data_IF_490420636648
#
_entry.id   IF_490420636648
#
_cell.length_a   1.000
_cell.length_b   1.000
_cell.length_c   1.000
_cell.angle_alpha   90.00
_cell.angle_beta   90.00
_cell.angle_gamma   90.00
#
_symmetry.space_group_name_H-M   'P 1'
#
loop_
_entity.id
_entity.type
_entity.pdbx_description
1 polymer ?
#
# COMPACT_ATOMS: atom_id res chain seq x y z
N UNK A 1 -24.55 -4.37 -5.07
CA UNK A 1 -22.90 -3.99 -6.25
C UNK A 1 -22.63 -3.72 -5.05
N UNK A 2 -21.34 -4.11 -5.46
CA UNK A 2 -20.12 -4.32 -4.61
C UNK A 2 -18.95 -3.19 -5.69
N UNK A 3 -19.41 -1.99 -4.26
CA UNK A 3 -18.39 -0.73 -4.76
C UNK A 3 -17.01 -0.70 -4.97
N UNK A 4 -16.56 -0.55 -6.23
CA UNK A 4 -15.01 -0.67 -6.83
C UNK A 4 -14.43 -0.33 -5.47
N UNK A 5 -14.58 0.69 -4.50
CA UNK A 5 -13.71 0.76 -3.35
C UNK A 5 -13.37 -0.64 -2.11
N UNK A 6 -14.60 -0.94 -1.96
CA UNK A 6 -14.65 -2.72 -1.70
C UNK A 6 -13.93 -3.33 -2.02
N UNK A 7 -13.75 -3.50 -3.42
CA UNK A 7 -13.11 -4.52 -4.27
C UNK A 7 -11.90 -4.34 -3.49
N UNK A 8 -11.20 -2.90 -3.47
CA UNK A 8 -10.06 -2.51 -4.09
C UNK A 8 -9.63 -2.84 -2.58
N UNK A 9 -10.11 -2.45 -0.99
CA UNK A 9 -9.98 -2.70 -0.06
C UNK A 9 -9.67 -4.63 0.13
N UNK A 10 -10.68 -5.27 -0.22
CA UNK A 10 -10.18 -6.40 -0.03
C UNK A 10 -9.70 -6.97 -0.41
N UNK A 11 -9.57 -6.68 -1.54
CA UNK A 11 -8.56 -7.86 -2.63
C UNK A 11 -7.23 -7.03 -2.80
N UNK A 12 -6.77 -5.92 -2.50
CA UNK A 12 -5.79 -5.07 -2.68
C UNK A 12 -4.96 -4.69 -1.63
N UNK A 13 -5.73 -4.12 -0.37
CA UNK A 13 -5.33 -4.12 0.91
C UNK A 13 -5.28 -5.06 2.20
N UNK A 14 -6.38 -5.79 2.08
CA UNK A 14 -5.98 -7.20 2.82
C UNK A 14 -4.93 -8.32 2.33
N UNK A 15 -4.83 -8.69 0.97
CA UNK A 15 -3.67 -8.92 0.80
C UNK A 15 -2.12 -8.40 1.11
N UNK A 16 -2.05 -6.99 0.97
CA UNK A 16 -1.07 -6.44 1.09
C UNK A 16 -0.91 -6.21 2.71
N UNK A 17 -1.62 -6.00 3.47
CA UNK A 17 -1.27 -6.00 4.88
C UNK A 17 -0.41 -7.43 5.55
N UNK A 18 -1.45 -8.49 4.75
CA UNK A 18 -0.68 -9.42 5.09
C UNK A 18 0.06 -10.09 5.28
N UNK A 19 0.89 -10.12 3.28
CA UNK A 19 2.38 -9.33 3.02
C UNK A 19 3.05 -9.03 4.05
N UNK A 20 2.63 -7.78 3.92
CA UNK A 20 3.72 -6.96 5.22
C UNK A 20 3.90 -7.20 6.86
N UNK A 21 2.39 -7.86 7.41
CA UNK A 21 2.91 -8.39 8.46
C UNK A 21 3.97 -9.42 8.72
N UNK A 22 3.41 -10.42 7.77
CA UNK A 22 4.95 -11.66 7.02
C UNK A 22 6.15 -11.45 7.10
N UNK A 23 6.35 -9.94 6.59
CA UNK A 23 7.47 -9.03 6.32
C UNK A 23 8.29 -8.97 7.61
N UNK A 24 7.26 -8.29 8.32
CA UNK A 24 7.63 -7.80 9.84
C UNK A 24 8.05 -9.25 10.82
N UNK A 25 7.32 -10.50 10.75
CA UNK A 25 8.09 -11.14 11.65
C UNK A 25 9.20 -11.61 11.47
N UNK A 26 10.25 -11.97 12.00
CA UNK A 26 11.61 -12.32 11.90
C UNK A 26 12.10 -13.96 11.57
N UNK A 27 10.83 -14.23 10.94
CA UNK A 27 11.41 -15.56 10.38
C UNK A 27 12.03 -16.15 9.29
N UNK A 28 12.98 -16.07 9.06
CA UNK A 28 14.18 -16.64 7.51
C UNK A 28 14.09 -17.44 7.01
N UNK A 29 12.80 -18.11 6.86
CA UNK A 29 11.94 -19.05 6.09
C UNK A 29 11.12 -18.10 5.47
N UNK A 30 10.14 -17.66 6.31
CA UNK A 30 8.92 -16.74 5.87
C UNK A 30 9.38 -15.51 4.69
N UNK A 31 10.59 -14.92 5.24
CA UNK A 31 11.04 -13.72 4.12
C UNK A 31 11.21 -14.31 2.70
N UNK A 32 12.13 -15.46 2.89
CA UNK A 32 12.31 -16.36 1.70
C UNK A 32 11.04 -16.34 0.87
N UNK A 33 10.23 -17.14 1.24
CA UNK A 33 8.36 -17.37 0.58
C UNK A 33 7.75 -15.90 -0.03
N UNK A 34 7.97 -15.42 1.04
CA UNK A 34 6.97 -14.20 0.91
C UNK A 34 8.14 -13.43 -0.63
N UNK A 35 9.17 -13.01 -0.04
CA UNK A 35 9.83 -12.75 -1.38
C UNK A 35 9.41 -13.40 -3.35
N UNK A 36 9.45 -14.78 -3.00
CA UNK A 36 9.62 -15.59 -3.99
C UNK A 36 8.04 -15.49 -4.36
N UNK A 37 6.57 -15.14 -3.35
CA UNK A 37 5.54 -14.68 -4.13
C UNK A 37 5.19 -13.07 -4.81
N UNK A 38 5.96 -12.56 -3.85
CA UNK A 38 5.61 -10.93 -4.55
C UNK A 38 6.59 -11.14 -5.95
N UNK A 39 7.95 -11.46 -6.26
CA UNK A 39 8.62 -11.58 -7.13
C UNK A 39 7.75 -12.63 -8.29
N UNK A 40 6.61 -13.58 -7.88
CA UNK A 40 5.76 -14.11 -8.94
C UNK A 40 4.97 -12.78 -8.96
N UNK A 41 4.27 -12.19 -8.37
CA UNK A 41 3.25 -10.67 -8.68
C UNK A 41 3.97 -9.58 -9.16
N UNK A 42 5.51 -9.88 -9.25
CA UNK A 42 5.82 -8.95 -10.28
C UNK A 42 6.54 -9.52 -11.14
N UNK A 43 6.16 -10.57 -11.49
CA UNK A 43 6.87 -11.17 -12.81
C UNK A 43 6.33 -10.60 -14.52
N UNK A 44 4.91 -9.70 -14.19
CA UNK A 44 4.58 -9.09 -15.75
C UNK A 44 4.88 -8.03 -15.67
N UNK A 45 6.60 -7.61 -15.31
CA UNK A 45 7.32 -6.16 -14.84
C UNK A 45 7.78 -6.23 -16.59
N UNK A 46 6.78 -5.38 -17.66
CA UNK A 46 7.00 -4.52 -18.53
C UNK A 46 8.18 -3.33 -17.97
N UNK A 47 9.17 -3.69 -19.06
CA UNK A 47 10.07 -2.56 -19.06
C UNK A 47 10.84 -1.83 -18.14
N UNK A 48 10.69 -2.60 -17.05
CA UNK A 48 10.98 -2.05 -15.51
C UNK A 48 10.25 -1.41 -14.43
N UNK A 49 9.15 -1.05 -15.45
CA UNK A 49 7.87 -1.09 -13.66
C UNK A 49 7.17 -2.32 -13.66
N UNK A 50 7.49 -2.29 -12.13
CA UNK A 50 6.74 -3.29 -11.44
C UNK A 50 5.34 -3.31 -11.31
N UNK A 51 4.53 -4.03 -10.98
CA UNK A 51 3.31 -3.62 -11.05
C UNK A 51 2.73 -3.44 -9.50
N UNK A 52 3.65 -3.32 -8.61
CA UNK A 52 3.60 -2.80 -7.47
C UNK A 52 4.00 -1.33 -7.49
N UNK A 53 4.86 -0.69 -8.15
CA UNK A 53 5.12 0.58 -8.62
C UNK A 53 3.66 1.03 -9.20
N UNK A 54 2.91 0.17 -10.24
CA UNK A 54 1.86 0.84 -11.17
C UNK A 54 0.61 1.14 -9.98
N UNK A 55 0.73 0.09 -9.14
CA UNK A 55 -0.40 0.46 -7.76
C UNK A 55 -0.25 1.34 -6.89
N UNK A 56 0.74 1.47 -6.45
CA UNK A 56 1.39 2.43 -5.68
C UNK A 56 1.21 3.45 -6.36
N UNK A 57 1.61 4.36 -7.71
CA UNK A 57 1.26 5.53 -8.06
C UNK A 57 -0.16 5.84 -8.24
N UNK A 58 -1.26 4.34 -8.71
CA UNK A 58 -2.16 4.51 -8.49
C UNK A 58 -3.19 5.35 -7.44
N UNK A 59 -2.73 4.52 -6.53
CA UNK A 59 -3.43 4.66 -5.17
C UNK A 59 -2.85 5.74 -4.59
N UNK A 60 -1.48 6.23 -4.83
CA UNK A 60 -1.46 7.78 -4.45
C UNK A 60 -2.11 8.65 -5.37
N UNK A 61 -2.44 8.82 -6.32
CA UNK A 61 -3.27 9.76 -7.06
C UNK A 61 -4.81 9.64 -6.64
N UNK A 62 -5.19 8.40 -6.00
CA UNK A 62 -6.26 8.64 -5.93
C UNK A 62 -6.46 8.86 -4.60
N UNK A 63 -5.28 9.04 -3.68
CA UNK A 63 -5.23 9.99 -2.49
C UNK A 63 -4.72 11.37 -2.60
N UNK A 64 -4.29 11.96 -3.87
CA UNK A 64 -4.38 13.31 -3.67
C UNK A 64 -5.57 14.02 -4.05
N UNK A 65 -6.39 13.17 -5.16
CA UNK A 65 -7.09 13.88 -5.89
C UNK A 65 -8.48 13.68 -4.78
N UNK A 66 -8.38 12.67 -3.57
CA UNK A 66 -9.58 12.68 -2.41
C UNK A 66 -9.07 13.76 -1.64
N UNK A 67 -7.76 13.58 -1.23
CA UNK A 67 -7.12 15.10 -0.60
C UNK A 67 -7.71 16.31 -0.95
N UNK A 68 -7.33 16.55 -1.96
CA UNK A 68 -8.16 18.11 -2.87
C UNK A 68 -9.20 18.59 -2.63
N UNK A 69 -10.52 16.95 -2.95
CA UNK A 69 -11.52 16.73 -2.86
C UNK A 69 -12.17 17.32 -1.09
N UNK A 70 -11.42 16.63 -0.15
CA UNK A 70 -11.92 16.75 0.93
C UNK A 70 -11.46 18.13 1.78
N UNK A 71 -10.29 19.17 0.64
CA UNK A 71 -9.81 19.94 1.30
C UNK A 71 -10.99 21.17 0.48
N UNK A 72 -11.58 20.74 -0.83
CA UNK A 72 -12.34 21.46 -1.00
C UNK A 72 -13.97 21.29 -0.68
N UNK A 73 -14.38 20.49 -0.29
CA UNK A 73 -15.85 20.22 0.62
C UNK A 73 -15.58 20.12 1.90
N UNK A 74 -14.56 20.29 2.74
CA UNK A 74 -14.27 20.16 4.28
C UNK A 74 -13.49 21.27 4.68
N UNK A 75 -12.61 21.97 4.07
CA UNK A 75 -11.68 23.23 4.32
C UNK A 75 -12.61 24.62 4.49
N UNK A 76 -13.50 24.76 4.12
CA UNK A 76 -14.36 26.06 4.48
C UNK A 76 -14.80 26.26 5.55
N UNK A 77 -14.76 24.82 6.43
CA UNK A 77 -14.96 25.18 7.70
C UNK A 77 -16.49 24.29 8.11
N UNK A 78 -17.29 23.96 9.49
CA UNK A 78 -18.50 23.29 9.26
C UNK A 78 -19.65 24.15 9.24
N UNK A 79 -20.49 24.15 7.87
CA UNK A 79 -21.69 24.45 8.00
C UNK A 79 -22.09 24.41 9.26
N UNK A 80 -23.09 25.58 9.24
CA UNK A 80 -24.14 26.15 10.71
C UNK A 80 -25.24 25.08 10.22
N UNK A 81 -25.93 23.97 11.01
CA UNK A 81 -27.12 23.22 11.06
C UNK A 81 -28.41 23.74 11.18
N UNK A 82 -29.31 23.77 10.93
CA UNK A 82 -30.65 23.94 11.70
C UNK A 82 -30.98 22.96 12.64
N UNK A 83 -30.96 21.44 12.43
CA UNK A 83 -30.98 20.12 13.35
C UNK A 83 -29.82 19.62 13.69
N UNK A 84 -29.43 19.16 14.49
CA UNK A 84 -28.54 18.27 14.80
C UNK A 84 -28.09 17.12 14.52
N UNK A 85 -29.53 16.07 13.73
CA UNK A 85 -29.36 15.07 13.00
C UNK A 85 -28.45 15.48 11.46
N UNK A 86 -28.60 16.41 10.94
CA UNK A 86 -28.02 17.20 9.97
C UNK A 86 -26.86 17.06 9.97
N UNK A 87 -26.95 17.98 11.36
CA UNK A 87 -24.71 17.94 11.56
C UNK A 87 -24.15 16.32 11.70
N UNK A 88 -24.67 15.61 12.30
CA UNK A 88 -24.23 14.69 12.52
C UNK A 88 -23.97 13.60 11.05
N UNK A 89 -25.08 13.52 10.06
CA UNK A 89 -24.93 13.03 9.00
C UNK A 89 -23.89 14.00 8.51
N UNK A 90 -23.39 14.81 8.35
CA UNK A 90 -22.43 15.72 7.73
C UNK A 90 -21.12 15.18 8.19
N UNK A 91 -20.83 15.23 9.45
CA UNK A 91 -19.91 14.58 10.24
C UNK A 91 -19.70 13.11 9.43
N UNK A 92 -20.59 12.26 9.95
CA UNK A 92 -20.41 11.08 9.31
C UNK A 92 -19.89 10.46 8.05
N UNK A 93 -20.58 11.35 7.01
CA UNK A 93 -20.06 11.70 5.75
C UNK A 93 -18.48 12.39 5.52
N UNK A 94 -17.84 13.46 6.27
CA UNK A 94 -16.58 13.92 6.40
C UNK A 94 -15.74 13.10 6.50
N UNK A 95 -15.91 12.15 8.30
CA UNK A 95 -15.38 10.95 8.72
C UNK A 95 -14.97 9.81 8.00
N UNK A 96 -16.39 9.10 7.14
CA UNK A 96 -16.21 8.33 5.97
C UNK A 96 -14.96 8.67 4.74
N UNK A 97 -15.45 10.05 4.26
CA UNK A 97 -14.48 10.48 3.09
C UNK A 97 -12.90 10.58 3.62
N UNK A 98 -12.69 10.56 4.87
CA UNK A 98 -11.22 10.88 5.32
C UNK A 98 -10.78 9.86 5.45
N UNK A 99 -12.00 8.57 6.07
CA UNK A 99 -11.24 7.16 6.60
C UNK A 99 -10.91 7.11 5.23
N UNK A 100 -11.44 6.67 3.99
CA UNK A 100 -10.67 6.24 2.56
C UNK A 100 -10.28 7.20 2.29
N UNK A 101 -9.43 8.85 2.35
CA UNK A 101 -8.28 8.56 1.37
C UNK A 101 -7.36 8.05 2.47
N UNK A 102 -7.76 7.83 3.77
CA UNK A 102 -6.46 7.27 4.77
C UNK A 102 -5.92 6.20 4.23
N UNK A 103 -7.26 5.19 4.05
CA UNK A 103 -6.74 3.90 3.54
C UNK A 103 -5.75 3.84 1.64
N UNK A 104 -6.56 4.41 1.31
CA UNK A 104 -5.40 4.76 0.18
C UNK A 104 -4.01 5.25 0.38
N UNK A 105 -3.85 6.26 1.08
CA UNK A 105 -2.26 6.58 1.85
C UNK A 105 -1.38 5.39 2.44
N UNK A 106 -2.17 4.54 3.19
CA UNK A 106 -1.74 3.74 3.68
C UNK A 106 -1.62 2.71 2.57
N UNK A 107 -2.33 2.48 2.08
CA UNK A 107 -2.43 1.47 0.56
C UNK A 107 -1.03 1.90 -0.15
N UNK A 108 -0.46 2.98 -0.66
CA UNK A 108 0.71 3.72 -1.09
C UNK A 108 2.14 3.30 -0.32
N UNK A 109 1.68 3.54 1.27
CA UNK A 109 2.93 3.49 1.94
C UNK A 109 3.56 2.07 2.16
N UNK A 110 2.47 1.00 2.16
CA UNK A 110 2.64 -0.47 2.10
C UNK A 110 3.29 -0.76 0.82
N UNK A 111 2.73 -0.55 -0.17
CA UNK A 111 3.20 -1.07 -1.45
C UNK A 111 4.60 -0.27 -1.15
N UNK A 112 5.18 1.33 -1.40
CA UNK A 112 6.55 1.16 -1.79
C UNK A 112 7.44 0.90 -0.07
N UNK A 113 6.93 0.05 0.88
CA UNK A 113 7.52 -0.68 1.63
C UNK A 113 7.73 -1.93 1.48
N UNK A 114 7.09 -2.57 0.76
CA UNK A 114 7.01 -4.27 -0.07
C UNK A 114 8.25 -3.72 -1.02
N UNK A 115 7.87 -2.84 -1.85
CA UNK A 115 9.15 -2.63 -3.02
C UNK A 115 10.55 -2.50 -2.52
N UNK A 116 10.74 -1.89 -1.72
CA UNK A 116 12.13 -1.55 -0.82
C UNK A 116 12.16 -2.86 -0.30
N UNK A 117 11.57 -3.37 0.71
CA UNK A 117 12.02 -4.43 1.60
C UNK A 117 12.59 -5.57 0.67
N UNK A 118 11.50 -5.92 -0.44
CA UNK A 118 12.18 -6.72 -1.19
C UNK A 118 13.57 -6.52 -2.55
N UNK A 119 13.92 -5.30 -2.77
CA UNK A 119 15.01 -4.51 -2.76
C UNK A 119 16.28 -4.88 -2.42
N UNK A 120 15.75 -4.59 -0.94
CA UNK A 120 16.68 -4.59 0.05
C UNK A 120 17.23 -6.33 0.07
N UNK A 121 16.29 -7.34 0.37
CA UNK A 121 16.62 -8.78 0.57
C UNK A 121 17.09 -9.17 -0.61
N UNK A 122 17.07 -8.40 -1.99
CA UNK A 122 17.39 -9.32 -2.72
C UNK A 122 19.03 -9.17 -3.03
N UNK A 123 19.25 -7.67 -2.40
CA UNK A 123 20.78 -7.09 -2.47
C UNK A 123 21.27 -7.82 -1.59
N UNK A 124 20.75 -8.02 -0.37
CA UNK A 124 21.65 -8.84 -0.05
C UNK A 124 22.37 -10.16 0.21
N UNK A 125 20.92 -11.01 -0.45
CA UNK A 125 21.22 -12.45 -1.09
C UNK A 125 22.33 -12.55 -2.24
N UNK A 126 22.26 -11.48 -2.91
CA UNK A 126 23.58 -11.12 -3.97
C UNK A 126 24.85 -11.13 -3.34
N UNK A 127 24.75 -10.26 -2.33
CA UNK A 127 26.08 -10.41 -1.32
C UNK A 127 26.75 -11.48 -0.27
N UNK A 128 25.72 -11.99 -0.66
CA UNK A 128 26.22 -13.24 0.50
C UNK A 128 26.41 -14.31 -0.20
N UNK A 129 25.92 -14.49 -1.89
CA UNK A 129 26.29 -15.41 -2.97
C UNK A 129 27.96 -14.99 -3.26
N UNK A 130 28.05 -13.47 -3.07
CA UNK A 130 29.81 -13.21 -3.66
C UNK A 130 30.11 -13.40 -2.86
N UNK A 131 30.03 -13.17 -1.68
CA UNK A 131 30.97 -13.53 -0.03
C UNK A 131 31.38 -15.00 -0.28
N UNK A 132 30.05 -15.90 -0.13
CA UNK A 132 30.64 -17.52 -0.62
C UNK A 132 31.44 -18.31 -1.42
N UNK A 133 31.44 -17.67 -2.66
CA UNK A 133 31.75 -17.84 -3.94
C UNK A 133 33.63 -17.10 -3.23
N UNK A 134 34.01 -16.15 -2.92
CA UNK A 134 35.30 -15.35 -2.88
C UNK A 134 35.86 -16.93 -2.07
N UNK A 135 35.30 -17.35 -1.01
CA UNK A 135 36.00 -17.94 0.22
C UNK A 135 36.14 -19.44 -0.31
N UNK A 136 35.01 -20.02 -1.54
CA UNK A 136 35.58 -21.29 -2.68
C UNK A 136 36.47 -21.25 -3.55
N UNK A 137 37.75 -20.13 -3.79
CA UNK A 137 38.15 -19.45 -4.91
C UNK A 137 39.49 -19.76 -4.40
N UNK A 138 39.40 -18.77 -2.54
CA UNK A 138 40.57 -18.96 -2.03
C UNK A 138 40.93 -20.43 -1.23
#
# INVERSE_FOLDING_TARGET
MLSLFTLEVTYLIMPATVLFILFILPVPRLSRYVSCVVSFVERPNFYGVSLLLLVALVTFVSCATQFVEWRKKYGQGKPRFADLSLEVDWEAKKWRHERNMYIHALATVLCAAIMKFTRLHTALERRKAAATEFKKKA
#
